data_IF_742484233088
#
_entry.id   IF_742484233088
#
_cell.length_a   1.000
_cell.length_b   1.000
_cell.length_c   1.000
_cell.angle_alpha   90.00
_cell.angle_beta   90.00
_cell.angle_gamma   90.00
#
_symmetry.space_group_name_H-M   'P 1'
#
loop_
_entity.id
_entity.type
_entity.pdbx_description
1 polymer ?
#
# COMPACT_ATOMS: atom_id res chain seq x y z
N UNK A 1 1.29 -1.47 7.51
CA UNK A 1 1.41 0.29 7.56
C UNK A 1 0.62 0.27 8.79
N UNK A 2 1.03 1.01 9.81
CA UNK A 2 0.79 1.26 11.08
C UNK A 2 0.83 2.75 10.96
N UNK A 3 -0.10 3.78 12.00
CA UNK A 3 0.12 5.15 11.88
C UNK A 3 1.06 5.70 12.56
N UNK A 4 2.41 4.86 13.21
CA UNK A 4 3.68 5.12 12.86
C UNK A 4 4.26 5.29 12.68
N UNK A 5 3.98 4.64 11.11
CA UNK A 5 4.90 4.93 9.56
C UNK A 5 4.33 5.88 9.07
N UNK A 6 3.36 6.91 9.41
CA UNK A 6 3.26 7.68 8.60
C UNK A 6 2.95 9.28 8.85
N UNK A 7 3.83 10.04 8.51
CA UNK A 7 3.69 11.77 8.46
C UNK A 7 2.92 12.36 7.84
N UNK A 8 1.95 12.56 8.31
CA UNK A 8 1.01 13.39 7.65
C UNK A 8 1.07 14.61 6.91
N UNK A 9 1.78 15.22 8.20
CA UNK A 9 2.48 16.56 7.76
C UNK A 9 3.35 16.90 7.29
N UNK A 10 4.47 15.68 6.62
CA UNK A 10 5.82 16.23 5.70
C UNK A 10 5.02 14.84 4.50
N UNK A 11 3.70 14.44 4.68
CA UNK A 11 3.60 13.78 3.30
C UNK A 11 4.14 12.64 2.95
N UNK A 12 4.79 11.94 4.33
CA UNK A 12 5.99 10.92 3.83
C UNK A 12 5.14 9.52 4.42
N UNK A 13 5.16 8.01 4.02
CA UNK A 13 5.18 6.90 4.58
C UNK A 13 6.35 6.25 4.70
N UNK A 14 6.77 5.36 5.70
CA UNK A 14 7.98 4.41 5.09
C UNK A 14 7.72 2.94 5.65
N UNK A 15 8.31 1.98 5.00
CA UNK A 15 8.23 0.63 5.49
C UNK A 15 9.77 0.41 6.11
N UNK A 16 9.36 -0.40 6.95
CA UNK A 16 10.72 -0.31 8.05
C UNK A 16 11.31 -1.40 7.77
N UNK A 17 12.75 -1.38 8.01
CA UNK A 17 13.66 -2.52 7.46
C UNK A 17 13.18 -3.85 7.86
N UNK A 18 12.53 -4.31 8.70
CA UNK A 18 12.23 -5.76 9.14
C UNK A 18 11.25 -6.39 8.31
N UNK A 19 10.13 -5.08 7.32
CA UNK A 19 9.04 -5.55 6.60
C UNK A 19 9.77 -5.77 4.93
N UNK A 20 11.23 -5.03 4.94
CA UNK A 20 11.41 -4.81 3.84
C UNK A 20 12.58 -6.02 2.99
N UNK A 21 12.29 -5.78 1.83
CA UNK A 21 13.15 -7.43 1.23
C UNK A 21 14.85 -7.41 1.40
N UNK A 22 15.04 -6.19 1.34
CA UNK A 22 16.83 -5.42 1.13
C UNK A 22 16.93 -5.22 2.78
N UNK A 23 16.11 -5.10 3.85
CA UNK A 23 16.60 -4.72 5.05
C UNK A 23 16.94 -3.54 5.18
N UNK A 24 16.19 -2.79 3.88
CA UNK A 24 16.37 -1.37 4.20
C UNK A 24 14.95 -0.56 4.24
N UNK A 25 14.91 0.69 5.24
CA UNK A 25 13.85 1.09 5.16
C UNK A 25 13.67 2.11 3.78
N UNK A 26 12.47 1.95 3.61
CA UNK A 26 11.87 2.39 2.41
C UNK A 26 10.85 3.27 2.33
N UNK A 27 11.61 4.97 2.15
CA UNK A 27 10.92 6.02 2.38
C UNK A 27 9.74 6.28 0.88
N UNK A 28 8.45 6.57 1.39
CA UNK A 28 7.32 6.93 -0.11
C UNK A 28 6.74 7.77 0.35
N UNK A 29 6.49 8.80 -0.56
CA UNK A 29 6.34 9.84 -0.92
C UNK A 29 4.57 10.41 -1.08
N UNK A 30 3.97 10.63 -0.05
CA UNK A 30 2.53 10.52 0.03
C UNK A 30 1.21 11.69 -1.39
N UNK A 31 1.21 10.90 -2.41
CA UNK A 31 0.33 12.12 -2.74
C UNK A 31 -0.95 12.78 -2.58
N UNK A 32 -1.79 13.62 -2.66
CA UNK A 32 -2.99 13.94 -2.46
C UNK A 32 -4.17 13.21 -2.25
N UNK A 33 -4.01 11.74 -3.38
CA UNK A 33 -4.98 11.23 -2.89
C UNK A 33 -4.55 10.02 -2.37
N UNK A 34 -3.70 9.98 -2.15
CA UNK A 34 -3.26 9.04 -0.85
C UNK A 34 -3.72 9.47 0.59
N UNK A 35 -3.13 10.48 0.82
CA UNK A 35 -3.25 11.60 1.80
C UNK A 35 -4.37 11.50 2.14
N UNK A 36 -5.73 11.46 0.88
CA UNK A 36 -7.03 11.62 1.46
C UNK A 36 -7.87 10.21 1.72
N UNK A 37 -7.36 9.49 1.48
CA UNK A 37 -7.89 7.77 1.31
C UNK A 37 -6.90 7.46 2.96
N UNK A 38 -5.91 7.84 3.48
CA UNK A 38 -5.64 8.13 4.40
C UNK A 38 -6.18 8.82 6.15
N UNK A 39 -6.62 9.90 5.67
CA UNK A 39 -7.90 10.67 6.57
C UNK A 39 -9.05 10.01 6.90
N UNK A 40 -9.45 9.41 5.75
CA UNK A 40 -10.61 8.19 5.69
C UNK A 40 -10.71 7.39 6.62
N UNK A 41 -9.24 7.33 6.95
CA UNK A 41 -8.73 6.02 8.20
C UNK A 41 -9.40 6.39 9.45
N UNK A 42 -8.79 7.64 9.61
CA UNK A 42 -8.71 8.17 10.66
C UNK A 42 -9.68 7.94 12.13
N UNK A 43 -9.65 7.01 13.01
CA UNK A 43 -10.54 7.15 14.07
C UNK A 43 -11.53 5.63 13.41
N UNK A 44 -10.70 4.97 12.38
CA UNK A 44 -10.90 3.04 12.08
C UNK A 44 -10.51 1.81 13.06
N UNK A 45 -9.30 2.95 13.64
CA UNK A 45 -8.27 1.49 14.41
C UNK A 45 -7.14 2.58 14.77
N UNK A 46 -6.30 2.32 16.47
CA UNK A 46 -5.84 3.44 16.81
C UNK A 46 -3.97 2.71 16.49
N UNK A 47 -3.90 1.35 15.80
CA UNK A 47 -2.67 0.51 15.79
C UNK A 47 -2.56 0.95 14.61
N UNK A 48 -3.53 0.40 13.44
CA UNK A 48 -3.52 -0.29 12.10
C UNK A 48 -3.84 0.78 11.25
N UNK A 49 -3.69 0.99 10.01
CA UNK A 49 -4.07 2.11 9.26
C UNK A 49 -5.44 1.41 8.54
N UNK A 50 -4.90 0.08 8.26
CA UNK A 50 -6.19 -0.40 7.35
C UNK A 50 -6.31 -2.06 8.04
N UNK A 51 -7.80 -1.72 7.55
CA UNK A 51 -8.78 -3.01 8.97
C UNK A 51 -9.33 -3.60 8.37
N UNK A 52 -9.80 -4.46 8.98
CA UNK A 52 -11.46 -5.72 7.98
C UNK A 52 -11.92 -5.34 9.54
N UNK A 53 -13.11 -4.77 9.48
CA UNK A 53 -14.01 -4.54 10.36
C UNK A 53 -15.33 -5.71 10.43
N UNK A 54 -15.34 -6.73 9.56
CA UNK A 54 -16.26 -7.71 9.46
C UNK A 54 -15.68 -9.32 10.04
N UNK A 55 -15.92 -9.61 10.93
CA UNK A 55 -15.66 -11.34 11.82
C UNK A 55 -15.69 -12.38 10.94
N UNK A 56 -14.58 -12.90 10.59
CA UNK A 56 -15.09 -14.06 9.41
C UNK A 56 -14.75 -15.55 10.25
N UNK A 57 -15.79 -16.57 10.29
CA UNK A 57 -15.26 -18.00 10.28
C UNK A 57 -14.08 -18.42 9.71
N UNK A 58 -12.69 -18.49 10.41
CA UNK A 58 -12.04 -19.72 10.25
C UNK A 58 -12.68 -20.74 9.96
N UNK A 59 -11.67 -21.83 8.92
CA UNK A 59 -11.68 -23.34 8.76
C UNK A 59 -12.04 -23.96 9.81
N UNK A 60 -11.21 -23.40 10.72
CA UNK A 60 -11.25 -24.12 12.17
C UNK A 60 -12.44 -23.99 12.89
N UNK A 61 -13.38 -23.58 12.61
CA UNK A 61 -14.42 -23.18 13.12
C UNK A 61 -14.66 -22.07 14.31
N UNK A 62 -13.57 -21.25 14.43
CA UNK A 62 -13.30 -20.35 15.64
C UNK A 62 -13.52 -18.64 14.65
N UNK A 63 -14.04 -17.97 15.24
CA UNK A 63 -14.58 -16.35 14.99
C UNK A 63 -13.40 -15.61 14.88
N UNK A 64 -12.85 -14.93 13.49
CA UNK A 64 -11.87 -14.04 13.73
C UNK A 64 -12.16 -12.71 14.34
N UNK A 65 -11.15 -11.96 14.76
CA UNK A 65 -11.67 -10.80 15.64
C UNK A 65 -12.53 -9.75 14.30
N UNK A 66 -13.50 -9.19 15.23
CA UNK A 66 -14.10 -7.90 14.57
C UNK A 66 -13.63 -6.88 13.75
N UNK A 67 -12.51 -6.61 14.63
CA UNK A 67 -11.36 -5.56 13.82
C UNK A 67 -9.99 -6.56 14.07
N UNK A 68 -9.32 -6.91 12.71
CA UNK A 68 -8.04 -7.11 12.14
C UNK A 68 -7.14 -6.42 10.86
N UNK A 69 -6.10 -6.63 11.53
CA UNK A 69 -5.03 -5.68 10.84
C UNK A 69 -5.29 -6.87 8.85
N UNK A 70 -5.84 -5.61 8.17
CA UNK A 70 -5.90 -6.12 6.66
C UNK A 70 -4.51 -6.90 6.31
N UNK A 71 -4.87 -8.13 5.32
CA UNK A 71 -3.65 -9.03 5.31
C UNK A 71 -3.55 -8.51 3.09
N UNK A 72 -2.47 -8.96 3.05
CA UNK A 72 -1.95 -8.58 1.39
C UNK A 72 -2.39 -8.83 0.34
N UNK A 73 -3.45 -9.69 0.85
CA UNK A 73 -4.11 -10.35 -0.16
C UNK A 73 -5.80 -9.79 -0.96
N UNK A 74 -5.45 -8.44 -1.29
CA UNK A 74 -6.59 -8.18 -1.71
C UNK A 74 -7.09 -8.45 -3.09
N UNK A 75 -6.48 -9.87 -3.50
CA UNK A 75 -6.90 -9.66 -5.06
C UNK A 75 -8.28 -9.65 -5.50
N UNK A 76 -8.95 -10.33 -4.77
CA UNK A 76 -10.81 -10.36 -4.69
C UNK A 76 -11.33 -8.91 -4.84
N UNK A 77 -10.82 -7.99 -3.98
CA UNK A 77 -11.21 -6.38 -4.28
C UNK A 77 -10.79 -5.93 -5.61
N UNK A 78 -9.35 -6.05 -5.83
CA UNK A 78 -8.93 -5.45 -7.28
C UNK A 78 -9.58 -6.21 -8.36
N UNK A 79 -9.82 -7.54 -8.61
CA UNK A 79 -10.29 -8.24 -9.50
C UNK A 79 -11.88 -7.24 -9.41
N UNK A 80 -12.09 -7.29 -8.63
CA UNK A 80 -13.62 -6.64 -8.55
C UNK A 80 -13.55 -5.07 -9.34
N UNK A 81 -12.50 -4.37 -8.87
CA UNK A 81 -11.83 -2.95 -9.11
C UNK A 81 -11.52 -3.26 -10.65
N UNK A 82 -11.26 -3.91 -11.09
CA UNK A 82 -10.39 -4.41 -12.65
C UNK A 82 -11.64 -4.24 -13.41
N UNK A 83 -13.05 -5.15 -13.36
CA UNK A 83 -13.89 -5.56 -13.90
C UNK A 83 -15.39 -4.29 -13.73
N UNK A 84 -15.16 -3.07 -12.75
CA UNK A 84 -15.90 -2.23 -12.40
C UNK A 84 -15.08 -1.09 -13.44
N UNK A 85 -13.63 -1.33 -13.78
CA UNK A 85 -13.63 -0.33 -14.39
C UNK A 85 -13.06 -0.49 -16.41
N UNK A 86 -13.65 -1.87 -16.35
CA UNK A 86 -13.65 -2.45 -17.35
C UNK A 86 -11.73 -2.90 -18.29
N UNK A 87 -11.14 -3.04 -17.27
CA UNK A 87 -9.56 -3.01 -17.86
C UNK A 87 -9.29 -4.97 -17.10
N UNK A 88 -9.02 -5.06 -18.07
CA UNK A 88 -8.40 -6.89 -18.69
C UNK A 88 -6.75 -6.77 -18.47
N UNK A 89 -6.44 -8.37 -18.14
CA UNK A 89 -4.74 -8.59 -18.08
C UNK A 89 -3.69 -7.38 -17.09
N UNK A 90 -4.24 -6.71 -16.03
CA UNK A 90 -3.42 -5.82 -15.59
C UNK A 90 -3.65 -6.78 -13.91
N UNK A 91 -2.94 -6.44 -13.31
CA UNK A 91 -1.84 -6.95 -12.23
C UNK A 91 -1.76 -6.00 -11.02
N UNK A 92 -2.37 -6.23 -9.78
CA UNK A 92 -1.79 -5.27 -8.57
C UNK A 92 0.28 -4.63 -8.92
N UNK A 93 0.78 -5.58 -9.23
CA UNK A 93 1.87 -5.33 -9.21
C UNK A 93 2.15 -4.11 -10.47
N UNK A 94 1.31 -3.82 -11.55
CA UNK A 94 1.66 -3.36 -12.53
C UNK A 94 1.38 -1.75 -12.12
N UNK A 95 0.70 -1.69 -10.41
CA UNK A 95 0.40 -0.38 -10.61
C UNK A 95 1.73 -0.28 -10.24
N UNK A 96 2.57 -0.26 -9.77
CA UNK A 96 4.22 -0.20 -9.63
C UNK A 96 5.07 0.21 -10.65
N UNK A 97 4.70 -0.62 -11.69
CA UNK A 97 5.28 -0.35 -13.12
C UNK A 97 4.69 1.08 -13.81
N UNK A 98 3.39 0.97 -13.54
CA UNK A 98 2.97 2.28 -14.05
C UNK A 98 3.44 3.34 -13.55
N UNK A 99 3.36 3.64 -11.89
CA UNK A 99 4.30 4.73 -11.42
C UNK A 99 5.72 4.70 -11.79
N UNK A 100 6.24 3.97 -11.84
CA UNK A 100 7.90 4.22 -12.15
C UNK A 100 7.87 4.72 -13.54
N UNK A 101 7.32 4.00 -14.76
CA UNK A 101 7.15 4.75 -16.27
C UNK A 101 6.67 6.00 -16.47
N UNK A 102 5.67 6.57 -15.65
CA UNK A 102 5.19 7.64 -15.76
C UNK A 102 6.15 9.00 -14.85
N UNK A 103 6.94 8.67 -13.75
CA UNK A 103 7.96 9.35 -12.94
C UNK A 103 8.98 9.34 -14.66
N UNK A 104 9.82 8.31 -15.16
CA UNK A 104 10.48 8.65 -16.17
C UNK A 104 10.22 9.53 -17.31
N UNK A 105 8.91 9.23 -17.52
CA UNK A 105 8.01 9.57 -18.68
C UNK A 105 7.96 11.40 -18.44
N UNK A 106 7.94 11.60 -17.11
CA UNK A 106 7.84 12.93 -16.50
C UNK A 106 9.26 13.91 -16.53
N UNK A 107 10.59 12.65 -16.64
CA UNK A 107 11.82 13.19 -16.96
C UNK A 107 12.81 13.35 -15.50
N UNK A 108 12.04 12.29 -14.33
CA UNK A 108 12.70 12.27 -12.87
C UNK A 108 13.65 11.11 -13.56
N UNK A 109 15.08 11.16 -13.01
CA UNK A 109 16.44 10.48 -13.23
C UNK A 109 16.34 9.55 -12.65
N UNK A 110 16.54 8.37 -13.12
CA UNK A 110 16.50 7.16 -12.82
C UNK A 110 16.92 6.45 -11.32
N UNK A 111 18.07 7.26 -10.83
CA UNK A 111 18.81 7.46 -9.69
C UNK A 111 17.91 7.54 -8.38
N UNK A 112 16.85 8.87 -8.83
CA UNK A 112 15.74 9.08 -7.62
C UNK A 112 14.57 8.24 -7.75
N UNK A 113 14.53 7.74 -8.94
CA UNK A 113 13.36 6.50 -9.00
C UNK A 113 13.83 5.02 -8.45
N UNK A 114 15.44 4.84 -8.10
CA UNK A 114 15.37 3.70 -7.81
C UNK A 114 15.54 3.72 -6.65
N UNK A 115 15.99 4.76 -5.65
CA UNK A 115 15.72 5.37 -4.41
C UNK A 115 14.47 5.47 -3.72
N UNK A 116 13.62 5.51 -4.16
CA UNK A 116 11.88 5.72 -3.99
C UNK A 116 11.27 4.22 -4.22
N UNK A 117 11.96 3.81 -5.27
CA UNK A 117 11.56 2.13 -6.04
C UNK A 117 12.27 1.85 -4.93
N UNK A 118 12.87 1.82 -4.01
CA UNK A 118 13.53 0.76 -3.09
C UNK A 118 14.66 -0.71 -3.96
N UNK A 119 14.95 -0.24 -5.13
CA UNK A 119 15.51 -0.82 -5.84
C UNK A 119 16.86 -1.44 -5.96
N UNK A 120 17.66 -2.90 -5.46
CA UNK A 120 18.95 -2.78 -5.02
C UNK A 120 20.05 -2.54 -7.10
N UNK A 121 19.13 -2.61 -8.64
CA UNK A 121 19.90 -2.11 -9.37
C UNK A 121 18.49 -2.36 -10.00
N UNK A 122 18.92 -1.02 -11.42
CA UNK A 122 18.12 -0.75 -12.53
C UNK A 122 18.16 -1.69 -13.87
#
# INVERSE_FOLDING_TARGET
LEWQQIDMQRRVAWINPEESKSNRAIGVALNDTACRVLKKQIGNHHRWVFVYKESCTKPDGTKAPTVRKMRYDANTAWKAALRRAGIDDFRFHDLRHTWASWLVQAGVPLSVLQEMGGWESI
#
